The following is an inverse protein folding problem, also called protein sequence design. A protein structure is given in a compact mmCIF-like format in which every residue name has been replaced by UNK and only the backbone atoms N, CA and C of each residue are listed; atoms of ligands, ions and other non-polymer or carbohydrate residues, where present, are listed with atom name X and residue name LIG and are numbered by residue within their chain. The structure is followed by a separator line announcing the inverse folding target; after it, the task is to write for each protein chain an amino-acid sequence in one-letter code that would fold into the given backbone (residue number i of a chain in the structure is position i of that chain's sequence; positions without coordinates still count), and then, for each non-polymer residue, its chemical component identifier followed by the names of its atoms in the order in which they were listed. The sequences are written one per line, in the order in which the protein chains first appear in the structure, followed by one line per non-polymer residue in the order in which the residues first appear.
data_IF_574043178528
#
_entry.id   IF_574043178528
#
_cell.length_a   1.000
_cell.length_b   1.000
_cell.length_c   1.000
_cell.angle_alpha   90.00
_cell.angle_beta   90.00
_cell.angle_gamma   90.00
#
_symmetry.space_group_name_H-M   'P 1'
#
loop_
_entity.id
_entity.type
_entity.pdbx_description
1 polymer ?
#
# COMPACT_ATOMS: atom_id res chain seq x y z
N UNK A 1 22.00 -15.08 25.27
CA UNK A 1 21.17 -14.46 24.24
C UNK A 1 19.83 -14.59 24.84
N UNK A 2 18.74 -13.42 24.52
CA UNK A 2 17.79 -14.31 25.05
C UNK A 2 16.60 -14.43 23.64
N UNK A 3 16.80 -15.77 23.89
CA UNK A 3 15.61 -16.00 22.71
C UNK A 3 14.40 -15.89 23.06
N UNK A 4 14.03 -14.42 21.94
CA UNK A 4 12.82 -13.96 22.24
C UNK A 4 11.48 -14.91 22.03
N UNK A 5 10.20 -15.07 23.05
CA UNK A 5 9.14 -15.74 23.15
C UNK A 5 8.68 -16.01 21.00
N UNK A 6 8.13 -16.85 20.77
CA UNK A 6 7.55 -17.06 19.77
C UNK A 6 6.53 -15.95 19.77
N UNK A 7 5.75 -15.74 20.64
CA UNK A 7 4.68 -14.56 20.97
C UNK A 7 5.27 -13.31 20.47
N UNK A 8 6.25 -12.49 20.86
CA UNK A 8 7.23 -11.38 21.13
C UNK A 8 7.87 -11.36 19.29
N UNK A 9 8.10 -12.49 19.12
CA UNK A 9 8.67 -12.52 17.42
C UNK A 9 6.98 -12.01 16.72
N UNK A 10 5.66 -12.86 17.10
CA UNK A 10 4.88 -13.06 16.31
C UNK A 10 4.10 -11.19 16.21
N UNK A 11 4.20 -10.85 17.38
CA UNK A 11 3.80 -9.40 17.78
C UNK A 11 4.49 -8.68 17.24
N UNK A 12 5.93 -8.31 16.74
CA UNK A 12 6.66 -7.46 16.26
C UNK A 12 6.15 -7.50 14.60
N UNK A 13 6.41 -9.20 13.58
CA UNK A 13 5.63 -9.37 12.27
C UNK A 13 4.34 -8.43 12.35
N UNK A 14 3.18 -8.75 13.16
CA UNK A 14 2.24 -8.12 13.15
C UNK A 14 2.23 -6.52 13.20
N UNK A 15 3.19 -6.06 14.30
CA UNK A 15 3.21 -4.51 13.63
C UNK A 15 4.08 -3.98 12.60
N UNK A 16 4.88 -4.57 12.12
CA UNK A 16 5.71 -4.15 10.88
C UNK A 16 4.57 -3.99 9.76
N UNK A 17 4.30 -5.42 9.92
CA UNK A 17 2.34 -5.73 8.46
C UNK A 17 1.68 -4.56 8.91
N UNK A 18 1.37 -4.03 9.94
CA UNK A 18 0.41 -2.93 10.09
C UNK A 18 0.97 -1.54 9.89
N UNK A 19 2.59 -1.52 9.54
CA UNK A 19 3.11 -0.01 9.58
C UNK A 19 3.12 -0.44 8.05
N UNK A 20 3.00 -1.03 7.33
CA UNK A 20 3.26 -1.04 5.82
C UNK A 20 4.78 -1.56 5.24
N UNK A 21 5.53 -1.77 6.48
CA UNK A 21 6.59 -2.96 5.98
C UNK A 21 6.38 -4.26 5.57
N UNK A 22 5.27 -4.82 4.90
CA UNK A 22 5.27 -6.05 4.83
C UNK A 22 6.35 -5.94 3.46
N UNK A 23 7.19 -6.18 2.55
CA UNK A 23 7.50 -6.05 1.12
C UNK A 23 6.32 -6.87 -0.01
N UNK A 24 5.83 -7.91 0.30
CA UNK A 24 4.27 -8.86 0.14
C UNK A 24 3.36 -9.30 0.85
N UNK A 25 2.27 -8.94 0.48
CA UNK A 25 1.52 -9.53 1.24
C UNK A 25 0.39 -10.42 -0.07
N UNK A 26 -0.43 -11.66 0.18
CA UNK A 26 -1.30 -12.00 -0.62
C UNK A 26 -2.04 -12.75 0.04
N UNK A 27 -3.62 -12.37 -0.02
CA UNK A 27 -4.68 -12.83 0.26
C UNK A 27 -4.74 -14.48 0.13
N UNK A 28 -5.09 -15.16 1.27
CA UNK A 28 -5.63 -16.63 1.22
C UNK A 28 -7.13 -16.43 1.65
N UNK A 29 -7.76 -17.28 1.34
CA UNK A 29 -8.96 -18.11 1.34
C UNK A 29 -9.15 -18.22 2.72
N UNK A 30 -10.78 -17.91 3.29
CA UNK A 30 -11.14 -18.07 4.77
C UNK A 30 -10.19 -16.96 5.80
N UNK A 31 -10.15 -15.74 5.18
CA UNK A 31 -10.28 -14.56 6.24
C UNK A 31 -8.30 -14.85 6.13
N UNK A 32 -7.29 -15.54 5.84
CA UNK A 32 -6.04 -15.27 6.39
C UNK A 32 -4.85 -14.89 4.92
N UNK A 33 -3.79 -14.67 5.52
CA UNK A 33 -3.22 -13.74 5.12
C UNK A 33 -1.26 -14.08 5.06
N UNK A 34 -0.54 -14.70 3.88
CA UNK A 34 0.71 -14.51 3.61
C UNK A 34 1.58 -13.51 3.44
N UNK A 35 2.32 -13.15 4.54
CA UNK A 35 2.89 -11.78 4.29
C UNK A 35 5.02 -12.12 4.33
N UNK A 36 5.28 -11.44 3.41
CA UNK A 36 6.91 -11.65 3.27
C UNK A 36 7.41 -10.44 4.19
N UNK A 37 8.23 -9.91 5.15
CA UNK A 37 8.41 -9.19 6.15
C UNK A 37 10.23 -9.14 6.35
N UNK A 38 10.88 -8.28 6.19
CA UNK A 38 12.11 -8.30 6.10
C UNK A 38 12.41 -6.90 7.78
N UNK A 39 12.94 -7.36 8.49
CA UNK A 39 13.09 -7.12 9.82
C UNK A 39 14.43 -6.63 9.95
N UNK A 40 14.22 -5.15 10.17
CA UNK A 40 15.78 -4.41 9.62
C UNK A 40 16.74 -4.01 11.05
N UNK A 41 16.24 -4.86 12.26
CA UNK A 41 17.32 -4.52 13.46
C UNK A 41 17.62 -5.94 13.54
N UNK A 42 17.29 -7.13 13.26
CA UNK A 42 17.95 -8.16 13.22
C UNK A 42 18.76 -8.35 11.62
N UNK A 43 17.83 -7.96 10.50
CA UNK A 43 18.39 -8.59 9.11
C UNK A 43 17.99 -9.74 8.71
N UNK A 44 16.97 -10.38 9.45
CA UNK A 44 16.27 -11.10 9.28
C UNK A 44 15.31 -11.14 8.35
N UNK A 45 14.70 -12.08 7.70
CA UNK A 45 13.44 -12.34 6.78
C UNK A 45 12.73 -13.08 7.11
N UNK A 46 11.12 -12.92 7.22
CA UNK A 46 10.13 -13.49 7.61
C UNK A 46 9.01 -13.61 6.64
N UNK A 47 8.36 -14.99 6.59
CA UNK A 47 7.14 -15.21 6.01
C UNK A 47 6.31 -15.26 7.51
N UNK A 48 5.53 -14.57 7.46
CA UNK A 48 4.04 -14.71 8.29
C UNK A 48 2.97 -15.18 7.49
N UNK A 49 2.14 -16.49 8.23
CA UNK A 49 0.98 -16.86 8.02
C UNK A 49 0.12 -16.19 9.10
N UNK A 50 -1.15 -15.13 8.73
CA UNK A 50 -2.11 -15.16 9.86
C UNK A 50 -3.54 -15.35 9.67
N UNK A 51 -4.29 -15.30 10.76
CA UNK A 51 -5.85 -14.79 9.78
C UNK A 51 -6.37 -13.88 10.43
N UNK A 52 -7.48 -12.99 10.06
CA UNK A 52 -7.74 -11.36 10.43
C UNK A 52 -7.88 -11.34 11.64
N UNK A 53 -6.96 -10.67 12.23
CA UNK A 53 -7.19 -9.70 13.54
C UNK A 53 -8.79 -9.40 13.68
N UNK A 54 -9.51 -9.74 14.66
CA UNK A 54 -10.68 -9.01 15.51
C UNK A 54 -10.30 -8.13 16.40
N UNK A 55 -9.26 -8.14 17.02
CA UNK A 55 -8.95 -7.99 18.31
C UNK A 55 -7.95 -6.23 18.28
N UNK A 56 -8.19 -5.85 17.04
CA UNK A 56 -7.35 -4.87 16.74
C UNK A 56 -6.32 -4.76 16.96
N UNK A 57 -5.20 -5.25 17.24
CA UNK A 57 -3.99 -5.82 17.48
C UNK A 57 -3.89 -5.86 18.76
N UNK A 58 -4.71 -7.15 19.89
CA UNK A 58 -4.76 -6.75 21.34
C UNK A 58 -4.21 -8.42 21.53
N UNK A 59 -4.59 -9.15 20.25
CA UNK A 59 -4.31 -10.52 20.58
C UNK A 59 -3.92 -11.14 19.13
N UNK A 60 -3.13 -12.18 19.46
CA UNK A 60 -2.39 -12.61 18.27
C UNK A 60 -3.41 -13.73 17.26
N UNK A 61 -3.94 -13.73 16.19
CA UNK A 61 -4.68 -14.51 15.65
C UNK A 61 -4.21 -15.82 15.48
N UNK A 62 -5.61 -16.77 15.92
CA UNK A 62 -5.15 -17.92 16.20
C UNK A 62 -4.78 -18.64 14.78
N UNK A 63 -3.88 -19.67 14.68
CA UNK A 63 -3.34 -20.31 14.05
C UNK A 63 -2.43 -19.27 13.20
N UNK A 64 -1.65 -18.46 13.83
CA UNK A 64 -0.47 -17.23 13.62
C UNK A 64 0.63 -18.55 13.21
N UNK A 65 1.00 -18.68 12.28
CA UNK A 65 2.56 -19.12 12.17
C UNK A 65 3.53 -18.43 11.24
N UNK A 66 5.05 -18.68 11.66
CA UNK A 66 6.08 -17.86 10.98
C UNK A 66 6.74 -18.35 10.63
N UNK A 67 7.65 -18.18 9.65
CA UNK A 67 8.99 -18.96 9.48
C UNK A 67 10.02 -18.40 8.58
N UNK A 68 11.23 -18.76 9.58
CA UNK A 68 12.12 -17.22 9.83
C UNK A 68 13.51 -18.12 9.19
N UNK A 69 13.74 -16.86 8.21
CA UNK A 69 14.90 -17.13 7.16
C UNK A 69 16.47 -16.40 7.58
N UNK A 70 17.51 -16.44 6.59
CA UNK A 70 18.12 -15.75 7.23
C UNK A 70 18.70 -14.67 6.33
N UNK A 71 17.95 -15.02 5.34
CA UNK A 71 18.30 -13.46 4.11
C UNK A 71 16.70 -13.58 3.24
N UNK A 72 16.55 -12.41 2.75
CA UNK A 72 15.64 -12.25 2.13
C UNK A 72 15.49 -12.88 0.62
N UNK A 73 16.57 -13.27 -0.02
CA UNK A 73 16.38 -13.79 -0.95
C UNK A 73 15.67 -15.19 -0.43
N UNK A 74 16.41 -16.23 0.48
CA UNK A 74 15.66 -17.41 0.75
C UNK A 74 14.37 -16.95 1.31
N UNK A 75 13.76 -16.30 2.19
CA UNK A 75 12.68 -16.16 2.39
C UNK A 75 11.89 -16.04 1.02
N UNK A 76 11.97 -14.97 -0.10
CA UNK A 76 11.54 -14.86 -0.81
C UNK A 76 11.22 -16.13 -1.98
N UNK A 77 12.05 -16.75 -2.08
CA UNK A 77 12.37 -18.62 -2.60
C UNK A 77 11.26 -19.07 -1.97
N UNK A 78 10.83 -19.60 -0.53
CA UNK A 78 10.09 -19.80 -0.28
C UNK A 78 8.96 -19.01 0.17
N UNK A 79 8.73 -17.93 -0.05
CA UNK A 79 7.44 -17.08 -0.17
C UNK A 79 6.41 -17.57 -1.27
N UNK A 80 7.36 -17.52 -2.58
CA UNK A 80 7.22 -18.34 -3.85
C UNK A 80 6.78 -19.61 -4.03
N UNK A 81 7.17 -20.48 -3.46
CA UNK A 81 6.86 -22.11 -2.90
C UNK A 81 5.51 -22.03 -2.32
N UNK A 82 5.66 -21.56 -1.40
CA UNK A 82 4.06 -21.15 -0.46
C UNK A 82 3.03 -20.75 -1.13
N UNK A 83 3.46 -19.69 -1.97
CA UNK A 83 2.15 -19.21 -2.50
C UNK A 83 1.71 -19.83 -3.77
N UNK A 84 2.71 -20.54 -4.61
CA UNK A 84 2.64 -21.68 -5.65
C UNK A 84 1.40 -22.87 -5.11
N UNK A 85 1.96 -22.90 -3.66
CA UNK A 85 1.23 -24.41 -2.77
C UNK A 85 0.05 -24.27 -2.80
N UNK A 86 -0.36 -22.87 -2.38
CA UNK A 86 -1.77 -22.13 -1.89
C UNK A 86 -2.38 -22.24 -3.15
N UNK A 87 -2.53 -21.66 -4.34
CA UNK A 87 -2.46 -21.54 -5.40
C UNK A 87 -2.94 -23.10 -6.14
N UNK A 88 -2.31 -24.11 -6.02
CA UNK A 88 -2.32 -25.23 -6.46
C UNK A 88 -3.86 -25.89 -5.53
N UNK A 89 -3.79 -25.41 -4.24
CA UNK A 89 -4.43 -26.23 -3.36
C UNK A 89 -5.57 -25.10 -3.35
N UNK A 90 -5.97 -23.98 -4.28
CA UNK A 90 -7.15 -22.97 -4.64
C UNK A 90 -7.31 -22.19 -3.10
N UNK A 91 -6.48 -22.00 -2.49
CA UNK A 91 -6.73 -21.21 -1.30
C UNK A 91 -6.02 -20.24 -1.34
N UNK A 92 -5.27 -19.94 -2.42
CA UNK A 92 -5.07 -18.14 -2.92
C UNK A 92 -6.43 -17.70 -3.18
N UNK A 93 -6.29 -16.26 -2.98
CA UNK A 93 -7.50 -15.28 -3.63
C UNK A 93 -6.73 -14.40 -4.44
N UNK A 94 -6.45 -15.10 -5.79
CA UNK A 94 -6.31 -14.64 -6.72
C UNK A 94 -6.72 -13.17 -7.21
N UNK A 95 -6.41 -11.87 -7.25
CA UNK A 95 -7.07 -10.73 -7.50
C UNK A 95 -7.40 -10.32 -8.90
N UNK A 96 -7.33 -11.33 -10.00
CA UNK A 96 -7.63 -11.27 -11.05
C UNK A 96 -8.88 -11.99 -11.73
N UNK A 97 -10.07 -11.39 -11.74
CA UNK A 97 -10.97 -11.34 -12.75
C UNK A 97 -12.17 -10.78 -12.79
N UNK A 98 -12.43 -9.36 -13.88
CA UNK A 98 -13.00 -8.36 -14.08
C UNK A 98 -13.03 -7.21 -13.77
N UNK A 99 -12.47 -6.51 -13.42
CA UNK A 99 -13.06 -5.34 -14.16
C UNK A 99 -12.80 -5.01 -15.46
N UNK A 100 -14.29 -5.84 -16.59
CA UNK A 100 -14.15 -5.30 -17.80
C UNK A 100 -14.27 -3.80 -18.29
N UNK A 101 -12.98 -3.27 -18.69
CA UNK A 101 -12.46 -2.21 -19.22
C UNK A 101 -13.54 -2.37 -20.63
N UNK A 102 -14.63 -2.17 -20.18
CA UNK A 102 -15.98 -1.83 -21.82
C UNK A 102 -15.11 -0.80 -22.55
N UNK A 103 -15.01 -1.73 -23.71
CA UNK A 103 -15.03 -0.76 -25.06
C UNK A 103 -16.25 -0.06 -24.83
N UNK A 104 -15.94 1.23 -24.99
CA UNK A 104 -16.66 2.18 -25.21
C UNK A 104 -16.33 2.94 -25.95
N UNK A 105 -16.32 2.70 -27.40
CA UNK A 105 -16.11 3.34 -28.08
C UNK A 105 -17.70 3.62 -28.29
N UNK A 106 -18.05 4.87 -28.12
CA UNK A 106 -18.82 5.50 -29.18
C UNK A 106 -19.31 7.09 -28.76
N UNK A 107 -18.86 8.43 -29.69
CA UNK A 107 -19.36 9.38 -29.91
C UNK A 107 -19.34 10.41 -28.67
N UNK A 108 -18.63 11.48 -29.39
CA UNK A 108 -18.91 12.78 -28.57
C UNK A 108 -20.33 13.53 -28.52
N UNK A 109 -20.58 14.35 -27.84
CA UNK A 109 -21.25 15.30 -27.89
C UNK A 109 -20.49 16.86 -27.55
N UNK A 110 -20.58 17.73 -28.04
CA UNK A 110 -19.76 19.09 -27.74
C UNK A 110 -21.11 19.35 -26.31
N UNK A 111 -20.31 20.45 -25.69
CA UNK A 111 -21.14 21.12 -24.64
C UNK A 111 -20.33 22.60 -24.94
N UNK A 112 -20.60 23.83 -25.49
CA UNK A 112 -20.19 24.78 -25.36
C UNK A 112 -20.33 25.57 -23.92
N UNK A 113 -19.32 26.04 -23.97
CA UNK A 113 -19.23 26.75 -22.33
C UNK A 113 -19.05 28.20 -22.85
N UNK A 114 -20.04 28.91 -22.71
CA UNK A 114 -20.60 29.90 -23.19
C UNK A 114 -20.50 31.21 -21.79
N UNK A 115 -19.10 31.54 -21.54
CA UNK A 115 -19.24 32.42 -20.04
C UNK A 115 -17.53 32.92 -20.38
N UNK A 116 -17.57 34.15 -21.07
CA UNK A 116 -17.82 35.16 -20.95
C UNK A 116 -17.68 35.93 -20.12
N UNK A 117 -16.31 36.70 -19.74
CA UNK A 117 -16.25 37.99 -19.69
C UNK A 117 -16.62 38.48 -17.98
N UNK A 118 -15.64 38.82 -17.04
CA UNK A 118 -15.78 40.14 -16.40
C UNK A 118 -14.44 40.07 -15.60
N UNK A 119 -13.16 40.79 -16.03
CA UNK A 119 -12.07 41.42 -15.56
C UNK A 119 -12.29 42.24 -14.56
N UNK A 120 -12.22 42.55 -13.48
CA UNK A 120 -11.94 43.36 -12.31
C UNK A 120 -11.27 42.89 -11.04
N UNK A 121 -10.39 43.24 -10.88
CA UNK A 121 -9.48 43.80 -10.08
C UNK A 121 -8.73 44.59 -10.23
N UNK A 122 -8.93 46.33 -10.28
CA UNK A 122 -7.88 47.24 -10.09
C UNK A 122 -6.87 47.54 -9.41
N UNK A 123 -5.82 47.77 -9.70
CA UNK A 123 -5.36 48.74 -9.01
C UNK A 123 -3.18 48.86 -9.45
N UNK A 124 -3.26 49.75 -10.30
CA UNK A 124 -2.18 50.88 -10.11
C UNK A 124 -2.43 51.84 -11.31
N UNK A 125 -2.52 52.80 -10.45
CA UNK A 125 -1.74 54.39 -10.45
C UNK A 125 -1.00 54.94 -10.69
N UNK A 126 -0.04 55.18 -11.90
CA UNK A 126 1.11 55.91 -11.54
C UNK A 126 1.13 57.21 -12.39
N UNK A 127 0.50 58.35 -11.83
CA UNK A 127 0.61 59.74 -12.65
C UNK A 127 1.63 60.38 -12.49
N UNK A 128 2.73 61.25 -13.17
CA UNK A 128 2.53 61.79 -13.86
C UNK A 128 4.23 61.88 -14.78
N UNK A 129 3.89 61.99 -16.35
CA UNK A 129 5.54 62.51 -17.04
C UNK A 129 5.47 64.10 -16.39
N UNK A 130 6.66 64.22 -16.62
CA UNK A 130 7.80 65.73 -17.28
C UNK A 130 7.47 67.03 -16.36
N UNK A 131 7.58 67.37 -15.65
CA UNK A 131 9.18 68.48 -15.19
C UNK A 131 9.07 69.99 -15.49
N UNK A 132 8.99 70.94 -14.78
CA UNK A 132 9.31 72.01 -15.02
C UNK A 132 10.08 72.74 -13.94
N UNK A 133 11.14 72.85 -13.64
CA UNK A 133 11.72 73.86 -12.23
C UNK A 133 11.30 75.80 -12.56
N UNK A 134 10.91 76.33 -11.40
CA UNK A 134 10.65 77.26 -11.14
C UNK A 134 11.95 78.77 -10.87
N UNK A 135 11.89 79.75 -11.16
CA UNK A 135 11.44 81.34 -11.85
C UNK A 135 12.29 81.35 -12.97
#
# INVERSE_FOLDING_TARGET
MQERSEEQVISRLLELENDGQAERRAQLSGERFLSLLNDPDTGRSYILRHGTDETEGAEIPAGTEFYEYPSADLAQRAYEQLLEESRGAGELVEEDSTEDIGDFESSGAEVRDLFADSDEDELSRDPVISEEEQP
#
